data_IF_227491072936
#
_entry.id   IF_227491072936
#
_cell.length_a   1.000
_cell.length_b   1.000
_cell.length_c   1.000
_cell.angle_alpha   90.00
_cell.angle_beta   90.00
_cell.angle_gamma   90.00
#
_symmetry.space_group_name_H-M   'P 1'
#
loop_
_entity.id
_entity.type
_entity.pdbx_description
1 polymer ?
#
# COMPACT_ATOMS: atom_id res chain seq x y z
N UNK A 1 12.92 -7.72 16.89
CA UNK A 1 12.54 -8.12 15.43
C UNK A 1 12.38 -7.58 14.39
N UNK A 2 11.66 -6.88 14.16
CA UNK A 2 11.27 -5.38 13.76
C UNK A 2 12.40 -4.78 13.07
N UNK A 3 13.30 -4.37 13.62
CA UNK A 3 14.98 -3.86 13.11
C UNK A 3 15.38 -4.67 12.31
N UNK A 4 15.45 -6.34 12.66
CA UNK A 4 16.23 -7.04 11.35
C UNK A 4 15.51 -7.24 10.33
N UNK A 5 14.34 -6.97 10.17
CA UNK A 5 13.04 -7.18 9.02
C UNK A 5 13.14 -6.19 8.31
N UNK A 6 13.40 -4.42 8.90
CA UNK A 6 13.02 -3.43 8.18
C UNK A 6 14.16 -2.87 8.42
N UNK A 7 14.93 -2.31 7.56
CA UNK A 7 16.13 -1.24 7.62
C UNK A 7 15.92 -0.04 8.11
N UNK A 8 14.81 0.33 7.66
CA UNK A 8 14.18 1.73 8.11
C UNK A 8 14.47 1.95 10.08
N UNK A 9 13.75 0.92 10.38
CA UNK A 9 13.59 1.16 12.05
C UNK A 9 15.12 0.53 12.32
N UNK A 10 16.01 0.07 11.77
CA UNK A 10 17.23 -0.64 12.35
C UNK A 10 17.70 0.78 12.23
N UNK A 11 18.08 1.51 11.02
CA UNK A 11 18.31 3.00 10.80
C UNK A 11 18.26 3.98 12.13
N UNK A 12 16.75 3.99 12.47
CA UNK A 12 15.95 4.75 13.27
C UNK A 12 16.64 4.22 14.71
N UNK A 13 16.70 3.23 15.11
CA UNK A 13 17.34 2.91 16.47
C UNK A 13 18.42 2.90 16.92
N UNK A 14 19.13 2.71 15.38
CA UNK A 14 20.40 2.71 15.80
C UNK A 14 21.13 4.31 16.14
N UNK A 15 20.40 5.15 15.87
CA UNK A 15 20.45 6.71 15.50
C UNK A 15 20.01 7.22 17.14
N UNK A 16 18.95 6.65 17.61
CA UNK A 16 18.01 7.04 18.74
C UNK A 16 18.28 6.38 20.30
N UNK A 17 19.25 6.70 20.70
CA UNK A 17 18.88 5.89 22.44
C UNK A 17 18.48 5.95 23.48
N UNK A 18 17.29 6.77 23.17
CA UNK A 18 16.23 7.19 23.83
C UNK A 18 14.63 6.94 23.72
N UNK A 19 14.08 6.51 22.08
CA UNK A 19 12.71 7.33 21.71
C UNK A 19 12.44 5.69 22.91
N UNK A 20 11.42 5.73 22.81
CA UNK A 20 10.35 4.55 23.19
C UNK A 20 9.25 4.53 22.37
N UNK A 21 8.65 5.64 21.31
CA UNK A 21 7.52 6.01 20.43
C UNK A 21 8.65 6.13 19.27
N UNK A 22 7.71 6.33 18.34
CA UNK A 22 8.03 6.41 16.74
C UNK A 22 6.87 6.71 15.93
N UNK A 23 7.11 8.32 15.14
CA UNK A 23 6.11 9.05 14.85
C UNK A 23 5.77 8.17 13.55
N UNK A 24 4.57 7.86 13.47
CA UNK A 24 4.23 7.41 11.76
C UNK A 24 3.99 8.54 10.91
N UNK A 25 3.87 8.30 9.51
CA UNK A 25 3.49 9.64 8.67
C UNK A 25 2.02 10.19 8.89
N UNK A 26 1.81 11.01 8.73
CA UNK A 26 0.42 11.61 8.96
C UNK A 26 -0.28 11.23 8.00
N UNK A 27 -1.73 10.59 7.97
CA UNK A 27 -2.37 9.79 7.33
C UNK A 27 -2.36 8.69 7.37
N UNK A 28 -1.40 7.50 8.01
CA UNK A 28 -1.31 6.19 8.31
C UNK A 28 -2.53 5.53 8.78
N UNK A 29 -3.09 4.63 7.85
CA UNK A 29 -4.06 3.99 8.72
C UNK A 29 -3.93 3.00 9.56
N UNK A 30 -4.84 2.27 10.51
CA UNK A 30 -4.79 1.57 11.58
C UNK A 30 -4.64 0.11 10.59
N UNK A 31 -5.02 0.29 9.60
CA UNK A 31 -5.32 -1.27 8.24
C UNK A 31 -3.33 -1.21 7.99
N UNK A 32 -3.25 -0.01 7.58
CA UNK A 32 -1.84 -0.07 7.03
C UNK A 32 -0.57 -0.61 8.45
N UNK A 33 -1.00 0.00 9.45
CA UNK A 33 0.15 -0.14 10.09
C UNK A 33 -0.13 -1.72 10.79
N UNK A 34 -1.04 -1.97 10.95
CA UNK A 34 -1.48 -3.79 11.13
C UNK A 34 -0.81 -4.78 9.75
N UNK A 35 -1.06 -4.56 8.58
CA UNK A 35 -0.56 -5.05 7.75
C UNK A 35 0.94 -5.40 7.64
N UNK A 36 1.45 -4.01 8.00
CA UNK A 36 3.32 -4.15 8.22
C UNK A 36 3.69 -5.04 9.56
N UNK A 37 2.41 -4.90 10.64
CA UNK A 37 2.65 -5.61 11.54
C UNK A 37 2.83 -7.69 11.41
N UNK A 38 1.37 -7.64 10.75
CA UNK A 38 1.41 -9.07 10.12
C UNK A 38 2.12 -9.41 9.52
N UNK A 39 2.69 -8.62 8.30
CA UNK A 39 3.97 -9.01 7.41
C UNK A 39 5.22 -9.54 7.99
N UNK A 40 5.74 -8.48 9.41
CA UNK A 40 6.90 -8.99 9.95
C UNK A 40 6.93 -9.99 10.99
N UNK A 41 5.42 -10.65 11.27
CA UNK A 41 5.14 -11.80 11.92
C UNK A 41 5.20 -13.29 10.86
N UNK A 42 4.35 -12.65 10.13
CA UNK A 42 4.46 -14.26 8.97
C UNK A 42 4.65 -13.95 7.58
N UNK A 43 5.12 -12.81 7.54
CA UNK A 43 5.80 -12.97 5.91
C UNK A 43 4.39 -12.27 4.94
N UNK A 44 3.74 -11.84 5.76
CA UNK A 44 2.52 -11.69 4.51
C UNK A 44 1.09 -10.51 5.73
N UNK A 45 1.13 -9.84 4.78
CA UNK A 45 -0.44 -8.85 5.41
C UNK A 45 -1.91 -9.87 5.18
N UNK A 46 -2.72 -9.74 6.01
CA UNK A 46 -4.37 -10.09 5.45
C UNK A 46 -4.80 -9.34 5.06
N UNK A 47 -5.32 -9.58 3.29
CA UNK A 47 -5.90 -8.55 2.50
C UNK A 47 -7.75 -8.19 3.59
N UNK A 48 -7.92 -6.88 2.84
CA UNK A 48 -9.33 -6.70 3.17
C UNK A 48 -10.37 -7.59 2.37
N UNK A 49 -11.12 -7.56 2.88
CA UNK A 49 -12.61 -8.67 2.36
C UNK A 49 -13.12 -7.48 1.50
N UNK A 50 -13.67 -7.50 0.05
CA UNK A 50 -14.93 -6.07 -0.33
C UNK A 50 -15.65 -6.85 -0.63
N UNK A 51 -17.07 -6.97 -0.65
CA UNK A 51 -17.89 -7.68 -1.17
C UNK A 51 -19.01 -6.79 -1.66
N UNK A 52 -19.46 -5.58 -1.24
CA UNK A 52 -19.86 -4.62 -1.56
C UNK A 52 -19.23 -3.31 -2.53
N UNK A 53 -19.66 -2.59 -3.49
CA UNK A 53 -19.16 -1.04 -4.04
C UNK A 53 -18.51 -0.22 -2.74
N UNK A 54 -19.18 -0.03 -2.17
CA UNK A 54 -18.86 0.75 -0.62
C UNK A 54 -17.65 0.43 0.10
N UNK A 55 -17.28 -1.30 0.26
CA UNK A 55 -16.14 -1.60 1.03
C UNK A 55 -15.30 -1.55 0.09
N UNK A 56 -15.30 -1.62 -1.16
CA UNK A 56 -14.19 -2.10 -2.40
C UNK A 56 -13.32 -0.12 -2.01
N UNK A 57 -14.22 0.64 -1.78
CA UNK A 57 -13.60 1.85 -2.28
C UNK A 57 -12.57 1.92 -0.78
N UNK A 58 -13.33 1.74 0.60
CA UNK A 58 -12.43 1.45 1.50
C UNK A 58 -11.16 0.38 1.37
N UNK A 59 -11.66 -0.83 0.87
CA UNK A 59 -10.53 -1.89 0.59
C UNK A 59 -9.32 -1.03 0.10
N UNK A 60 -9.68 -0.48 -1.08
CA UNK A 60 -8.71 0.26 -1.84
C UNK A 60 -7.93 1.51 -1.35
N UNK A 61 -8.53 2.12 -0.36
CA UNK A 61 -8.01 3.50 0.56
C UNK A 61 -7.09 2.57 1.23
N UNK A 62 -7.30 1.84 2.08
CA UNK A 62 -6.21 0.96 3.17
C UNK A 62 -5.09 0.21 2.26
N UNK A 63 -5.43 -0.49 1.07
CA UNK A 63 -3.98 -0.34 0.17
C UNK A 63 -3.13 0.37 -0.09
N UNK A 64 -3.75 1.23 -0.43
CA UNK A 64 -3.24 2.54 -1.27
C UNK A 64 -2.41 3.38 0.21
N UNK A 65 -3.08 2.95 1.06
CA UNK A 65 -2.41 3.65 1.99
C UNK A 65 -1.08 2.64 2.71
N UNK A 66 -1.55 1.44 2.77
CA UNK A 66 -0.14 0.27 2.46
C UNK A 66 0.60 0.29 1.87
N UNK A 67 0.42 0.52 0.69
CA UNK A 67 1.87 0.70 -0.31
C UNK A 67 2.57 1.97 -0.23
N UNK A 68 1.95 3.28 0.12
CA UNK A 68 2.55 4.57 0.73
C UNK A 68 3.25 3.93 2.00
N UNK A 69 3.02 3.52 2.74
CA UNK A 69 3.86 3.10 4.14
C UNK A 69 4.94 2.58 3.62
N UNK A 70 4.58 0.96 3.17
CA UNK A 70 5.53 0.18 2.84
C UNK A 70 6.87 1.23 1.73
N UNK A 71 6.07 2.06 0.44
CA UNK A 71 7.07 2.63 0.19
C UNK A 71 8.19 3.80 0.97
N UNK A 72 7.38 4.18 1.90
CA UNK A 72 8.08 5.22 3.52
C UNK A 72 9.21 4.16 3.45
N UNK A 73 9.28 2.62 3.81
CA UNK A 73 9.96 2.00 4.93
C UNK A 73 10.79 0.86 3.55
N UNK A 74 10.67 1.58 2.53
CA UNK A 74 11.04 0.43 1.84
C UNK A 74 11.32 -1.13 2.07
N UNK A 75 9.65 -1.46 1.69
CA UNK A 75 9.28 -2.76 1.80
C UNK A 75 8.73 -3.44 0.82
N UNK A 76 9.60 -3.59 0.28
CA UNK A 76 9.52 -4.29 -1.68
C UNK A 76 8.25 -4.91 -1.59
N UNK A 77 8.69 -5.64 -0.74
CA UNK A 77 7.60 -7.25 -0.43
C UNK A 77 6.39 -7.08 -0.65
N UNK A 78 6.15 -6.18 0.47
CA UNK A 78 4.55 -5.73 0.42
C UNK A 78 3.94 -5.03 -0.47
N UNK A 79 4.35 -4.24 -1.36
CA UNK A 79 4.12 -3.26 -2.40
C UNK A 79 3.99 -4.37 -3.33
N UNK A 80 4.36 -5.24 -3.72
CA UNK A 80 4.48 -6.35 -4.47
C UNK A 80 2.86 -7.08 -4.11
N UNK A 81 2.43 -7.56 -2.73
CA UNK A 81 1.54 -7.85 -2.29
C UNK A 81 0.14 -7.26 -2.31
N UNK A 82 0.51 -5.65 -2.32
CA UNK A 82 -0.76 -5.15 -2.41
C UNK A 82 -1.12 -4.90 -3.50
N UNK A 83 0.05 -4.60 -4.51
CA UNK A 83 -0.27 -5.12 -5.86
C UNK A 83 -1.25 -5.65 -6.41
N UNK A 84 -0.75 -7.25 -6.13
CA UNK A 84 -1.48 -8.44 -6.15
C UNK A 84 -3.05 -8.65 -6.24
N UNK A 85 -3.12 -7.53 -4.35
CA UNK A 85 -3.90 -7.68 -4.41
C UNK A 85 -5.57 -6.76 -4.64
N UNK A 86 -4.77 -5.58 -5.02
CA UNK A 86 -5.53 -4.57 -5.78
C UNK A 86 -6.39 -5.26 -7.07
N UNK A 87 -5.56 -5.77 -7.49
CA UNK A 87 -5.43 -6.61 -8.92
C UNK A 87 -6.42 -7.89 -8.83
N UNK A 88 -6.61 -8.69 -7.92
CA UNK A 88 -7.20 -9.45 -7.76
C UNK A 88 -9.03 -9.55 -7.27
N UNK A 89 -8.52 -8.28 -6.21
CA UNK A 89 -9.78 -8.14 -5.50
C UNK A 89 -10.72 -7.11 -6.80
N UNK A 90 -9.73 -6.47 -7.82
CA UNK A 90 -10.49 -5.55 -8.76
C UNK A 90 -10.87 -4.29 -8.25
N UNK A 91 -10.52 -3.62 -7.67
CA UNK A 91 -10.96 -2.51 -6.10
C UNK A 91 -10.89 -1.48 -8.03
N UNK A 92 -10.51 -1.14 -8.81
CA UNK A 92 -10.17 -0.27 -9.85
C UNK A 92 -11.30 0.05 -10.94
N UNK A 93 -11.68 0.98 -10.95
CA UNK A 93 -12.66 1.84 -11.44
C UNK A 93 -12.55 2.97 -12.24
N UNK A 94 -13.67 3.83 -13.56
CA UNK A 94 -13.43 4.58 -13.88
C UNK A 94 -12.98 5.65 -12.81
N UNK A 95 -13.92 5.77 -12.02
CA UNK A 95 -14.17 6.87 -10.96
C UNK A 95 -12.71 7.14 -10.29
N UNK A 96 -11.62 6.18 -9.92
CA UNK A 96 -10.96 5.75 -9.10
C UNK A 96 -9.69 5.93 -9.46
N UNK A 97 -9.55 5.32 -11.04
CA UNK A 97 -8.03 5.33 -11.48
C UNK A 97 -6.94 6.09 -11.76
N UNK A 98 -7.37 7.47 -11.53
CA UNK A 98 -6.69 8.81 -12.00
C UNK A 98 -5.88 8.36 -10.71
N UNK A 99 -6.94 8.71 -9.41
CA UNK A 99 -5.94 8.79 -8.18
C UNK A 99 -5.34 7.45 -7.98
N UNK A 100 -5.26 6.25 -8.02
CA UNK A 100 -4.69 5.39 -8.07
C UNK A 100 -3.34 4.94 -9.02
N UNK A 101 -3.42 5.84 -10.00
CA UNK A 101 -2.10 6.66 -10.70
C UNK A 101 -1.17 7.61 -10.50
N UNK A 102 -1.97 8.62 -9.68
CA UNK A 102 -0.89 9.29 -9.00
C UNK A 102 -0.39 9.10 -7.62
N UNK A 103 -1.23 7.80 -7.23
CA UNK A 103 -0.26 7.65 -5.75
C UNK A 103 0.65 6.01 -5.94
N UNK A 104 0.42 5.58 -7.27
CA UNK A 104 1.50 4.40 -7.81
C UNK A 104 2.63 5.43 -8.61
N UNK A 105 2.52 6.37 -9.06
CA UNK A 105 3.26 7.00 -9.28
C UNK A 105 3.97 8.07 -7.62
N UNK A 106 3.35 8.26 -7.55
CA UNK A 106 4.22 8.50 -5.84
C UNK A 106 4.99 8.29 -5.03
N UNK A 107 4.58 6.23 -5.25
CA UNK A 107 5.00 5.41 -4.58
C UNK A 107 6.03 4.77 -5.52
N UNK A 108 6.20 5.05 -6.59
CA UNK A 108 7.06 4.53 -7.52
C UNK A 108 7.24 3.16 -7.43
N UNK A 109 5.64 2.45 -7.39
CA UNK A 109 4.80 1.77 -8.25
C UNK A 109 4.82 1.73 -9.44
N UNK A 110 5.46 0.80 -10.82
CA UNK A 110 5.19 0.42 -12.31
C UNK A 110 4.36 -0.26 -12.43
N UNK A 111 4.39 -0.88 -11.41
CA UNK A 111 3.18 -2.61 -11.66
C UNK A 111 2.34 -2.04 -11.86
N UNK A 112 1.87 -1.16 -10.83
CA UNK A 112 0.55 -0.59 -10.50
C UNK A 112 0.06 0.39 -11.34
N UNK A 113 0.82 0.96 -11.96
CA UNK A 113 1.24 2.35 -13.26
C UNK A 113 0.69 1.51 -13.47
N UNK A 114 1.02 0.37 -14.45
CA UNK A 114 0.94 -0.25 -15.62
C UNK A 114 -0.25 -0.77 -15.86
N UNK A 115 -0.82 -1.80 -15.05
CA UNK A 115 -2.12 -1.85 -14.27
C UNK A 115 -3.40 -1.01 -14.91
N UNK A 116 -3.12 -0.29 -13.78
CA UNK A 116 -4.10 1.56 -14.22
C UNK A 116 -4.26 1.53 -15.79
N UNK A 117 -3.10 1.90 -16.87
CA UNK A 117 -3.24 2.25 -18.23
C UNK A 117 -3.45 1.03 -18.93
N UNK A 118 -3.62 -0.62 -18.91
CA UNK A 118 -4.18 -1.23 -19.44
C UNK A 118 -5.59 -1.77 -19.48
N UNK A 119 -6.25 -1.11 -17.77
CA UNK A 119 -7.58 -0.74 -17.75
C UNK A 119 -8.27 0.39 -17.93
N UNK A 120 -7.40 1.21 -18.45
CA UNK A 120 -7.79 2.60 -19.15
C UNK A 120 -7.95 2.28 -20.50
N UNK A 121 -6.95 1.64 -21.59
CA UNK A 121 -7.13 1.24 -22.68
C UNK A 121 -8.30 0.11 -23.01
N UNK A 122 -7.88 -0.67 -22.01
CA UNK A 122 -9.06 -2.03 -22.40
C UNK A 122 -10.65 -1.68 -22.33
N UNK A 123 -10.74 -0.20 -21.93
CA UNK A 123 -12.28 -0.07 -21.28
C UNK A 123 -12.55 1.58 -22.01
N UNK A 124 -11.72 1.93 -22.43
CA UNK A 124 -11.91 2.72 -22.90
C UNK A 124 -12.21 4.50 -22.24
N UNK A 125 -11.33 4.24 -20.81
CA UNK A 125 -11.78 5.52 -19.97
C UNK A 125 -11.05 6.33 -20.16
N UNK A 126 -12.16 7.49 -21.11
CA UNK A 126 -11.28 8.98 -21.13
C UNK A 126 -11.21 9.57 -20.01
N UNK A 127 -9.66 10.30 -19.64
CA UNK A 127 -9.49 11.23 -18.99
C UNK A 127 -10.12 12.51 -19.07
N UNK A 128 -11.69 12.35 -17.66
CA UNK A 128 -11.74 13.70 -17.45
C UNK A 128 -10.94 15.05 -16.65
#
# INVERSE_FOLDING_TARGET
MLAAMLPHFAQALSSSSSRTEYPLPEDTSIFAVNGVIDYVYDGRFTPPTASTGEEAGVALGDLLNLLRLADTWEISDIKAQVVGCIHDLRLINQENCNDVLETAAACNSEELAHYCRELKELNNWECK
#
